data_IF_722358799680
#
_entry.id   IF_722358799680
#
_cell.length_a   1.000
_cell.length_b   1.000
_cell.length_c   1.000
_cell.angle_alpha   90.00
_cell.angle_beta   90.00
_cell.angle_gamma   90.00
#
_symmetry.space_group_name_H-M   'P 1'
#
loop_
_entity.id
_entity.type
_entity.pdbx_description
1 polymer ?
#
# COMPACT_ATOMS: atom_id res chain seq x y z
N UNK A 1 3.25 17.61 -43.53
CA UNK A 1 4.87 16.71 -43.06
C UNK A 1 5.77 16.98 -42.81
N UNK A 2 6.13 18.21 -41.30
CA UNK A 2 6.80 18.72 -40.88
C UNK A 2 6.84 18.09 -39.33
N UNK A 3 5.53 17.09 -39.09
CA UNK A 3 5.60 16.75 -37.87
C UNK A 3 6.14 15.35 -37.96
N UNK A 4 6.33 14.58 -38.54
CA UNK A 4 6.86 13.31 -38.73
C UNK A 4 8.37 13.25 -38.93
N UNK A 5 8.95 14.40 -39.70
CA UNK A 5 10.84 14.73 -39.02
C UNK A 5 11.12 14.87 -38.32
N UNK A 6 10.53 15.17 -37.41
CA UNK A 6 11.04 15.86 -35.99
C UNK A 6 10.38 15.02 -34.95
N UNK A 7 9.97 13.88 -35.06
CA UNK A 7 9.52 13.28 -34.35
C UNK A 7 10.95 11.82 -34.04
N UNK A 8 11.45 11.63 -35.88
CA UNK A 8 12.09 10.94 -36.17
C UNK A 8 14.23 11.44 -35.41
N UNK A 9 14.16 12.90 -35.27
CA UNK A 9 15.31 13.36 -34.96
C UNK A 9 15.38 13.38 -33.50
N UNK A 10 14.14 13.55 -32.57
CA UNK A 10 14.13 13.66 -31.44
C UNK A 10 14.54 12.47 -30.90
N UNK A 11 13.66 10.99 -31.43
CA UNK A 11 14.44 9.57 -30.98
C UNK A 11 15.86 9.27 -31.39
N UNK A 12 15.88 9.75 -32.36
CA UNK A 12 17.80 9.60 -32.76
C UNK A 12 18.86 10.27 -31.54
N UNK A 13 18.02 11.55 -31.33
CA UNK A 13 18.74 12.04 -30.05
C UNK A 13 19.13 11.20 -28.96
N UNK A 14 17.62 10.73 -28.32
CA UNK A 14 17.35 9.89 -27.26
C UNK A 14 18.53 8.43 -27.06
N UNK A 15 18.27 8.31 -28.38
CA UNK A 15 19.06 7.02 -28.87
C UNK A 15 19.99 6.72 -28.58
N UNK A 16 21.28 8.21 -29.37
CA UNK A 16 22.56 8.88 -28.43
C UNK A 16 22.95 8.83 -27.87
N UNK A 17 22.04 9.13 -26.39
CA UNK A 17 22.34 9.35 -25.24
C UNK A 17 22.31 8.07 -24.47
N UNK A 18 21.65 7.25 -24.93
CA UNK A 18 22.09 6.04 -24.31
C UNK A 18 22.95 4.87 -25.21
N UNK A 19 23.40 4.83 -26.11
CA UNK A 19 24.34 4.33 -27.06
C UNK A 19 25.81 5.16 -26.28
N UNK A 20 26.60 4.34 -25.73
CA UNK A 20 28.30 4.78 -25.07
C UNK A 20 29.05 5.48 -26.59
N UNK A 21 29.67 6.32 -26.30
CA UNK A 21 30.78 6.76 -27.62
C UNK A 21 31.47 5.90 -28.24
N UNK A 22 31.46 5.43 -29.28
CA UNK A 22 32.17 4.39 -29.97
C UNK A 22 31.50 3.36 -29.89
N UNK A 23 30.75 2.99 -29.39
CA UNK A 23 30.01 1.63 -28.99
C UNK A 23 29.24 0.67 -29.48
N UNK A 24 28.47 1.59 -30.68
CA UNK A 24 27.50 1.30 -31.92
C UNK A 24 27.16 0.21 -31.97
N UNK A 25 28.16 -0.59 -32.56
CA UNK A 25 28.42 -2.00 -32.88
C UNK A 25 28.11 -2.88 -31.80
N UNK A 26 28.54 -2.78 -31.01
CA UNK A 26 28.01 -3.89 -29.33
C UNK A 26 26.62 -3.51 -28.64
N UNK A 27 26.45 -2.04 -28.71
CA UNK A 27 25.00 -2.05 -28.37
C UNK A 27 24.22 -3.18 -29.49
N UNK A 28 24.23 -2.58 -30.83
CA UNK A 28 23.54 -3.29 -32.02
C UNK A 28 23.27 -5.05 -31.06
N UNK A 29 25.04 -5.25 -31.50
CA UNK A 29 24.81 -6.76 -30.75
C UNK A 29 24.05 -7.03 -29.60
N UNK A 30 24.05 -6.12 -28.36
CA UNK A 30 23.13 -6.69 -26.76
C UNK A 30 21.71 -6.46 -27.45
N UNK A 31 21.55 -5.57 -28.27
CA UNK A 31 20.28 -5.26 -29.05
C UNK A 31 19.32 -6.54 -29.56
N UNK A 32 19.92 -6.79 -29.67
CA UNK A 32 20.41 -8.15 -31.33
C UNK A 32 19.62 -7.41 -32.76
N UNK A 33 19.99 -6.49 -33.13
CA UNK A 33 19.38 -5.99 -33.97
C UNK A 33 20.74 -5.71 -34.76
N UNK A 34 20.64 -5.48 -36.11
CA UNK A 34 21.54 -5.37 -36.98
C UNK A 34 22.18 -3.90 -37.08
N UNK A 35 23.93 -3.96 -37.22
CA UNK A 35 24.20 -2.46 -36.74
C UNK A 35 23.93 -1.58 -37.65
N UNK A 36 23.72 -2.26 -39.45
CA UNK A 36 23.28 -1.32 -40.57
C UNK A 36 21.84 -0.12 -39.88
N UNK A 37 20.96 -0.94 -39.12
CA UNK A 37 19.66 -0.57 -38.93
C UNK A 37 19.69 0.14 -37.38
N UNK A 38 20.22 -0.41 -36.85
CA UNK A 38 20.94 0.94 -35.52
C UNK A 38 21.85 2.12 -36.13
N UNK A 39 21.98 2.03 -37.19
CA UNK A 39 23.26 2.87 -37.83
C UNK A 39 22.48 4.34 -37.97
N UNK A 40 21.29 3.30 -39.09
CA UNK A 40 20.03 4.25 -39.49
C UNK A 40 19.71 5.15 -38.50
N UNK A 41 19.28 4.85 -37.57
CA UNK A 41 18.42 5.42 -36.71
C UNK A 41 19.02 6.24 -35.30
N UNK A 42 20.22 6.36 -35.51
CA UNK A 42 21.63 7.07 -35.04
C UNK A 42 21.61 8.15 -36.15
N UNK A 43 21.32 8.05 -37.23
CA UNK A 43 21.54 9.02 -38.41
C UNK A 43 20.36 9.65 -38.82
N UNK A 44 19.28 9.59 -38.01
CA UNK A 44 17.84 9.97 -37.63
C UNK A 44 17.42 9.58 -39.25
N UNK A 45 17.82 8.56 -40.40
CA UNK A 45 17.40 8.37 -42.05
C UNK A 45 16.05 7.21 -41.48
N UNK A 46 15.66 7.10 -40.34
CA UNK A 46 14.29 5.74 -40.25
C UNK A 46 14.26 5.80 -39.13
N UNK A 47 12.59 5.79 -38.75
CA UNK A 47 11.99 5.10 -37.65
C UNK A 47 11.92 3.59 -37.17
N UNK A 48 12.48 3.31 -35.67
CA UNK A 48 12.01 2.47 -35.74
C UNK A 48 10.70 1.44 -35.72
N UNK A 49 10.48 0.03 -36.50
CA UNK A 49 9.53 -0.60 -36.10
C UNK A 49 9.12 -0.95 -34.13
N UNK A 50 8.05 -0.94 -34.50
CA UNK A 50 7.61 -1.30 -32.41
C UNK A 50 8.90 -2.39 -32.14
N UNK A 51 8.95 -3.69 -32.09
CA UNK A 51 10.16 -4.43 -31.85
C UNK A 51 11.03 -3.69 -32.16
N UNK A 52 11.97 -3.14 -32.85
CA UNK A 52 12.80 -2.82 -32.74
C UNK A 52 13.06 -1.49 -31.57
N UNK A 53 12.22 -0.96 -31.37
CA UNK A 53 11.86 -0.09 -30.09
C UNK A 53 12.07 -0.95 -28.69
N UNK A 54 11.02 -1.51 -28.89
CA UNK A 54 11.58 -2.21 -27.63
C UNK A 54 12.87 -2.83 -27.50
N UNK A 55 13.23 -3.63 -28.57
CA UNK A 55 14.33 -4.08 -28.07
C UNK A 55 15.71 -2.86 -28.18
N UNK A 56 15.81 -1.79 -28.34
CA UNK A 56 16.16 -0.95 -27.82
C UNK A 56 16.22 -0.02 -26.41
N UNK A 57 14.80 0.08 -26.61
CA UNK A 57 14.47 0.25 -25.12
C UNK A 57 15.44 -0.73 -24.13
N UNK A 58 15.20 -1.69 -24.26
CA UNK A 58 15.93 -3.27 -23.21
C UNK A 58 17.55 -2.94 -23.26
N UNK A 59 17.76 -2.89 -24.21
CA UNK A 59 19.64 -3.10 -24.45
C UNK A 59 19.84 -1.55 -23.86
N UNK A 60 19.24 -0.21 -23.72
CA UNK A 60 19.69 0.89 -23.42
C UNK A 60 19.39 1.15 -21.64
N UNK A 61 18.42 -0.04 -21.21
CA UNK A 61 17.77 -0.01 -20.01
C UNK A 61 16.88 1.56 -19.42
N UNK A 62 16.39 1.83 -20.87
CA UNK A 62 15.34 2.59 -20.85
C UNK A 62 13.85 2.10 -20.83
N UNK A 63 12.57 2.89 -20.05
CA UNK A 63 11.52 2.68 -20.99
C UNK A 63 11.35 2.94 -22.53
N UNK A 64 10.53 1.98 -22.97
CA UNK A 64 9.97 2.16 -24.45
C UNK A 64 9.74 3.47 -24.48
N UNK A 65 8.35 4.08 -23.72
CA UNK A 65 7.69 5.36 -24.29
C UNK A 65 8.62 6.48 -23.67
N UNK A 66 9.44 6.70 -22.88
CA UNK A 66 10.70 7.87 -22.69
C UNK A 66 11.40 7.19 -24.32
N UNK A 67 11.57 6.46 -24.51
CA UNK A 67 12.85 6.04 -26.01
C UNK A 67 12.03 6.75 -27.01
N UNK A 68 10.78 6.78 -26.83
CA UNK A 68 9.23 7.03 -28.21
C UNK A 68 9.41 8.43 -27.65
N UNK A 69 8.88 8.86 -26.53
CA UNK A 69 8.33 10.38 -26.77
C UNK A 69 9.08 11.64 -25.98
N UNK A 70 10.19 10.67 -25.35
CA UNK A 70 11.36 11.80 -24.37
C UNK A 70 10.39 12.36 -22.94
N UNK A 71 9.06 11.15 -22.81
CA UNK A 71 8.52 11.81 -21.71
C UNK A 71 8.86 9.88 -21.30
N UNK A 72 8.87 10.29 -19.75
CA UNK A 72 8.84 9.17 -19.21
C UNK A 72 7.28 9.64 -18.21
N UNK A 73 6.50 9.05 -18.95
CA UNK A 73 5.18 9.06 -17.90
C UNK A 73 5.47 8.15 -16.83
N UNK A 74 6.43 9.25 -15.62
CA UNK A 74 6.31 9.02 -14.49
C UNK A 74 4.48 8.43 -14.58
N UNK A 75 4.94 7.21 -14.11
CA UNK A 75 3.70 6.18 -13.77
C UNK A 75 3.29 7.09 -12.29
N UNK A 76 2.02 7.83 -12.19
CA UNK A 76 2.10 9.12 -11.50
C UNK A 76 2.83 9.56 -10.35
N UNK A 77 3.58 10.76 -10.03
CA UNK A 77 4.39 10.34 -9.29
C UNK A 77 4.36 10.30 -7.74
N UNK A 78 4.79 8.90 -7.97
CA UNK A 78 4.14 7.62 -6.43
C UNK A 78 5.16 6.11 -6.96
N UNK A 79 6.19 6.52 -7.79
CA UNK A 79 6.88 5.04 -7.77
C UNK A 79 7.99 5.31 -7.29
N UNK A 80 8.87 6.08 -6.66
CA UNK A 80 9.83 5.91 -6.25
C UNK A 80 9.49 5.28 -4.76
N UNK A 81 8.06 5.90 -4.39
CA UNK A 81 7.92 4.83 -3.32
C UNK A 81 6.98 4.13 -3.85
N UNK A 82 7.70 2.73 -3.87
CA UNK A 82 7.13 1.06 -3.98
C UNK A 82 6.11 1.62 -2.83
N UNK A 83 4.93 1.35 -3.32
CA UNK A 83 3.58 0.93 -2.69
C UNK A 83 3.96 0.38 -1.63
N UNK A 84 4.54 0.47 -0.03
CA UNK A 84 4.80 -0.04 0.71
C UNK A 84 3.51 -0.30 1.54
N UNK A 85 3.03 -1.78 0.70
CA UNK A 85 1.88 -1.86 1.52
C UNK A 85 2.05 -2.24 2.96
N UNK A 86 1.43 -2.10 3.89
CA UNK A 86 1.13 -2.45 5.26
C UNK A 86 0.89 -3.80 5.24
N UNK A 87 1.36 -4.76 5.71
CA UNK A 87 1.13 -5.80 5.85
C UNK A 87 0.39 -6.01 7.58
N UNK A 88 -1.36 -6.23 7.58
CA UNK A 88 -1.40 -6.53 9.15
C UNK A 88 -2.05 -7.55 9.59
N UNK A 89 -1.37 -8.60 10.03
CA UNK A 89 -1.71 -10.01 10.49
C UNK A 89 -3.64 -9.86 10.93
N UNK A 90 -4.05 -10.73 10.26
CA UNK A 90 -5.37 -10.88 11.77
C UNK A 90 -5.27 -11.79 12.40
N UNK A 91 -6.00 -11.67 13.87
CA UNK A 91 -6.18 -12.21 15.20
C UNK A 91 -6.09 -13.64 14.83
N UNK A 92 -7.13 -13.22 14.70
CA UNK A 92 -8.78 -14.60 14.26
C UNK A 92 -8.45 -16.04 13.23
N UNK A 93 -7.60 -15.61 12.16
CA UNK A 93 -6.66 -16.18 11.04
C UNK A 93 -5.53 -15.77 10.70
N UNK A 94 -4.91 -17.15 9.70
CA UNK A 94 -3.76 -17.03 9.38
C UNK A 94 -3.96 -16.06 7.66
N UNK A 95 -4.11 -14.91 7.70
CA UNK A 95 -4.13 -14.17 7.03
C UNK A 95 -3.58 -12.50 7.12
N UNK A 96 -3.50 -11.67 6.22
CA UNK A 96 -3.27 -10.43 6.17
C UNK A 96 -4.16 -9.34 5.58
N UNK A 97 -4.28 -8.31 6.43
CA UNK A 97 -4.80 -7.06 5.64
C UNK A 97 -3.54 -6.12 4.68
N UNK A 98 -4.27 -5.89 3.79
CA UNK A 98 -3.27 -5.46 3.19
C UNK A 98 -3.59 -4.08 2.96
N UNK A 99 -2.59 -2.80 3.41
CA UNK A 99 -3.46 -1.44 3.32
C UNK A 99 -2.03 -0.30 2.66
N UNK A 100 -2.47 0.43 1.50
CA UNK A 100 -1.36 1.21 0.76
C UNK A 100 -1.11 2.41 1.65
N UNK A 101 0.50 2.31 2.15
CA UNK A 101 0.79 3.46 3.02
C UNK A 101 0.62 5.00 3.10
N UNK A 102 0.79 4.67 1.68
CA UNK A 102 0.53 6.40 1.52
C UNK A 102 -0.67 6.86 1.62
N UNK A 103 -1.68 6.26 2.17
CA UNK A 103 -3.01 6.72 2.31
C UNK A 103 -3.02 6.67 3.70
N UNK A 104 -2.44 5.57 4.86
CA UNK A 104 -2.53 6.08 5.81
C UNK A 104 -0.71 6.20 6.49
N UNK A 105 -0.39 7.20 6.19
CA UNK A 105 1.02 7.32 6.91
C UNK A 105 1.47 7.42 8.22
N UNK A 106 0.04 7.84 9.54
CA UNK A 106 0.17 7.85 10.69
C UNK A 106 0.59 6.36 10.88
N UNK A 107 -0.39 5.29 10.13
CA UNK A 107 -0.01 3.94 10.11
C UNK A 107 1.40 3.14 10.17
N UNK A 108 2.04 3.87 9.57
CA UNK A 108 3.25 3.10 9.28
C UNK A 108 4.73 3.34 10.05
N UNK A 109 4.17 4.20 11.48
CA UNK A 109 5.22 4.01 13.01
C UNK A 109 4.57 2.78 14.09
N UNK A 110 3.45 2.61 13.26
CA UNK A 110 3.40 1.69 14.38
C UNK A 110 2.56 0.34 13.78
N UNK A 111 2.81 0.31 12.24
CA UNK A 111 2.92 -1.17 11.51
C UNK A 111 2.78 -2.36 12.42
N UNK A 112 4.19 -2.25 13.12
CA UNK A 112 4.34 -3.53 13.98
C UNK A 112 3.56 -4.16 15.07
N UNK A 113 3.05 -2.82 15.53
CA UNK A 113 1.80 -3.09 16.96
C UNK A 113 -0.20 -3.21 16.35
N UNK A 114 0.42 -3.41 15.55
CA UNK A 114 -1.29 -3.47 14.32
C UNK A 114 -1.32 -4.61 14.17
N UNK A 115 -2.78 -4.99 14.41
CA UNK A 115 -3.76 -6.09 14.39
C UNK A 115 -4.82 -5.73 13.87
N UNK A 116 -5.44 -6.92 12.64
CA UNK A 116 -6.48 -6.51 11.60
C UNK A 116 -7.43 -7.99 12.63
N UNK A 117 -9.06 -7.53 12.86
CA UNK A 117 -9.93 -8.29 13.31
C UNK A 117 -11.17 -8.13 12.70
N UNK A 118 -12.11 -9.32 12.18
CA UNK A 118 -13.06 -8.83 11.93
C UNK A 118 -14.20 -9.17 12.93
N UNK A 119 -15.20 -7.96 13.10
CA UNK A 119 -16.57 -7.96 13.69
C UNK A 119 -17.34 -9.33 13.08
N UNK A 120 -17.65 -10.09 14.05
CA UNK A 120 -18.96 -10.95 14.42
C UNK A 120 -19.93 -10.72 14.69
N UNK A 121 -20.35 -9.64 15.55
CA UNK A 121 -21.12 -9.28 16.40
C UNK A 121 -21.76 -7.87 16.27
N UNK A 122 -22.75 -7.44 16.54
CA UNK A 122 -23.67 -6.28 16.32
C UNK A 122 -23.58 -5.37 17.28
N UNK A 123 -22.74 -5.82 18.51
CA UNK A 123 -22.48 -5.03 20.04
C UNK A 123 -22.28 -3.96 19.73
N UNK A 124 -21.90 -3.27 18.70
CA UNK A 124 -21.02 -1.83 18.75
C UNK A 124 -22.09 -1.16 17.86
N UNK A 125 -22.79 -1.62 17.23
CA UNK A 125 -24.34 -0.99 16.30
C UNK A 125 -24.27 0.49 17.14
N UNK A 126 -24.34 1.53 16.21
CA UNK A 126 -24.25 1.56 14.97
C UNK A 126 -22.28 2.40 14.66
N UNK A 127 -21.64 2.44 15.85
CA UNK A 127 -20.38 2.51 15.66
C UNK A 127 -19.35 2.01 14.62
N UNK A 128 -20.03 0.37 14.77
CA UNK A 128 -19.30 0.06 13.44
C UNK A 128 -20.17 -1.63 13.25
N UNK A 129 -20.44 -2.27 12.41
CA UNK A 129 -21.69 -3.31 12.02
C UNK A 129 -20.60 -4.48 11.48
N UNK A 130 -21.65 -4.92 12.08
CA UNK A 130 -21.35 -7.00 11.60
C UNK A 130 -20.32 -7.24 10.29
N UNK A 131 -19.54 -7.51 10.21
CA UNK A 131 -18.44 -7.83 8.91
C UNK A 131 -17.48 -6.58 8.59
N UNK A 132 -17.41 -5.76 9.55
CA UNK A 132 -16.37 -4.66 9.63
C UNK A 132 -14.82 -4.91 10.02
N UNK A 133 -13.94 -4.54 9.48
CA UNK A 133 -12.97 -4.90 9.56
C UNK A 133 -12.10 -4.15 10.93
N UNK A 134 -11.90 -4.21 12.30
CA UNK A 134 -11.29 -3.35 12.99
C UNK A 134 -9.64 -3.52 12.46
N UNK A 135 -8.72 -2.09 12.91
CA UNK A 135 -7.19 -2.08 12.91
C UNK A 135 -7.54 -1.79 14.32
N UNK A 136 -6.56 -2.68 15.27
CA UNK A 136 -6.23 -2.63 16.59
C UNK A 136 -4.29 -2.25 16.81
N UNK A 137 -4.29 -1.21 17.49
CA UNK A 137 -3.19 -1.29 18.30
C UNK A 137 -2.86 -1.87 19.28
N UNK A 138 -1.78 -2.62 19.37
CA UNK A 138 -2.03 -4.33 20.63
C UNK A 138 -0.47 -3.22 21.50
N UNK A 139 0.02 -1.97 21.01
CA UNK A 139 0.78 -1.55 22.05
C UNK A 139 0.10 -0.87 23.14
N UNK A 140 -0.78 -0.22 22.68
CA UNK A 140 -1.69 0.74 23.94
C UNK A 140 -2.68 -0.54 24.80
N UNK A 141 -2.91 -1.52 25.76
CA UNK A 141 -3.25 -2.17 26.41
C UNK A 141 -4.09 -1.57 27.95
N UNK A 142 -3.34 0.07 28.17
CA UNK A 142 -4.20 0.59 28.93
C UNK A 142 -5.15 1.35 28.57
N UNK A 143 -6.53 0.89 29.62
CA UNK A 143 -7.70 1.35 29.21
C UNK A 143 -7.90 2.87 28.64
N UNK A 144 -8.46 3.69 28.21
CA UNK A 144 -8.32 5.21 28.47
C UNK A 144 -9.99 5.56 28.05
N UNK A 145 -10.50 6.31 28.53
CA UNK A 145 -11.49 7.13 28.93
C UNK A 145 -12.13 7.24 27.21
N UNK A 146 -13.67 7.33 26.80
CA UNK A 146 -13.80 7.07 25.66
C UNK A 146 -13.32 6.05 24.18
N UNK A 147 -11.94 5.63 24.48
CA UNK A 147 -12.05 4.77 23.76
C UNK A 147 -12.64 3.22 23.98
N UNK A 148 -12.27 2.96 22.59
CA UNK A 148 -13.12 1.46 22.43
C UNK A 148 -11.82 0.96 21.84
N UNK A 149 -12.02 -0.42 23.05
CA UNK A 149 -10.68 -1.54 23.02
C UNK A 149 -11.32 -3.12 22.72
N UNK A 150 -10.71 -3.80 22.86
CA UNK A 150 -10.96 -5.45 22.14
C UNK A 150 -10.68 -5.91 23.07
N UNK A 151 -11.20 -6.86 23.76
CA UNK A 151 -10.74 -7.57 25.12
C UNK A 151 -11.36 -9.18 24.92
N UNK A 152 -10.06 -10.01 25.22
CA UNK A 152 -10.42 -11.47 24.72
C UNK A 152 -10.57 -11.96 26.07
N UNK A 153 -11.70 -13.29 26.06
CA UNK A 153 -11.49 -14.11 27.31
C UNK A 153 -12.43 -15.27 27.11
N UNK A 154 -11.57 -16.47 26.89
CA UNK A 154 -11.94 -17.58 26.68
C UNK A 154 -12.49 -18.43 25.68
N UNK A 155 -11.75 -17.38 24.61
CA UNK A 155 -12.15 -18.25 22.76
C UNK A 155 -12.99 -16.58 22.52
N UNK A 156 -13.77 -16.01 23.16
CA UNK A 156 -14.56 -14.75 22.99
C UNK A 156 -14.23 -13.46 22.57
N UNK A 157 -14.16 -12.77 21.66
CA UNK A 157 -13.70 -11.53 21.68
C UNK A 157 -15.04 -10.39 21.55
N UNK A 158 -14.58 -9.56 22.63
CA UNK A 158 -15.56 -8.53 23.44
C UNK A 158 -15.18 -6.96 22.97
N UNK A 159 -15.91 -6.49 22.48
CA UNK A 159 -16.35 -5.10 22.06
C UNK A 159 -16.36 -3.65 22.94
N UNK A 160 -15.78 -3.07 23.48
CA UNK A 160 -16.21 -2.36 24.69
C UNK A 160 -15.91 -0.68 24.17
N UNK A 161 -16.72 0.26 24.72
CA UNK A 161 -16.22 1.53 24.90
C UNK A 161 -15.81 1.98 26.68
N UNK A 162 -14.96 2.09 26.25
CA UNK A 162 -14.34 2.56 28.22
C UNK A 162 -14.42 4.29 28.58
N UNK A 163 -15.44 3.72 30.03
CA UNK A 163 -15.59 5.15 30.22
C UNK A 163 -14.97 5.14 31.99
N UNK A 164 -14.06 5.78 32.14
CA UNK A 164 -13.63 6.07 33.35
C UNK A 164 -14.21 6.20 34.57
N UNK A 165 -14.25 5.49 35.65
CA UNK A 165 -14.99 5.73 37.00
C UNK A 165 -14.01 5.39 38.06
N UNK A 166 -14.62 5.97 39.20
CA UNK A 166 -13.37 6.27 40.41
C UNK A 166 -13.26 4.97 41.00
N UNK A 167 -14.14 3.63 41.05
CA UNK A 167 -13.32 2.53 41.22
C UNK A 167 -13.16 1.28 40.12
N UNK A 168 -13.17 2.09 39.19
CA UNK A 168 -12.48 1.28 37.70
C UNK A 168 -13.35 1.89 36.46
N UNK A 169 -13.78 1.01 35.79
CA UNK A 169 -13.89 1.44 34.45
C UNK A 169 -15.35 0.50 34.55
N UNK A 170 -16.24 1.51 33.61
CA UNK A 170 -17.38 1.16 32.78
C UNK A 170 -17.32 0.31 31.27
N UNK A 171 -17.89 -0.54 31.08
CA UNK A 171 -17.38 -1.31 29.70
C UNK A 171 -19.00 -1.28 28.90
N UNK A 172 -18.84 -0.51 28.30
CA UNK A 172 -20.23 -0.47 27.95
C UNK A 172 -20.14 -0.80 25.94
N UNK A 173 -21.22 -1.74 25.80
CA UNK A 173 -21.89 -1.79 24.30
C UNK A 173 -21.89 -0.18 23.76
N UNK A 174 -21.74 -0.10 22.35
CA UNK A 174 -22.46 0.86 21.30
C UNK A 174 -23.73 0.86 21.06
N UNK A 175 -24.23 -0.18 20.93
CA UNK A 175 -25.67 -0.64 20.86
C UNK A 175 -26.32 -0.96 22.51
N UNK A 176 -27.23 -0.18 22.30
CA UNK A 176 -27.96 -0.15 23.97
C UNK A 176 -28.33 -1.80 24.40
N UNK A 177 -29.13 -2.51 23.11
CA UNK A 177 -29.51 -3.67 23.34
C UNK A 177 -28.72 -4.84 24.38
N UNK A 178 -27.65 -4.21 24.57
CA UNK A 178 -26.67 -4.88 25.50
C UNK A 178 -26.19 -4.18 26.95
N UNK A 179 -26.17 -4.72 27.95
CA UNK A 179 -25.81 -4.57 28.95
C UNK A 179 -24.15 -3.71 29.41
N UNK A 180 -24.06 -2.42 29.83
CA UNK A 180 -22.92 -2.36 30.10
C UNK A 180 -22.48 -2.87 31.26
N UNK A 181 -20.94 -3.08 31.53
CA UNK A 181 -19.82 -4.11 32.81
C UNK A 181 -19.26 -2.96 33.74
N UNK A 182 -18.88 -3.17 34.63
CA UNK A 182 -18.17 -2.31 35.59
C UNK A 182 -17.27 -3.43 35.72
N UNK A 183 -15.81 -2.49 35.90
CA UNK A 183 -14.63 -3.76 35.67
C UNK A 183 -13.82 -2.56 37.15
N UNK A 184 -12.97 -3.74 38.18
CA UNK A 184 -12.21 -2.64 39.04
C UNK A 184 -11.19 -3.36 38.54
N UNK A 185 -9.74 -3.14 38.99
CA UNK A 185 -8.61 -3.57 38.37
C UNK A 185 -8.01 -5.19 38.73
N UNK A 186 -8.74 -5.78 39.39
CA UNK A 186 -9.15 -7.22 39.68
C UNK A 186 -9.03 -7.84 38.46
N UNK A 187 -10.68 -7.07 38.55
CA UNK A 187 -11.32 -8.27 38.04
C UNK A 187 -11.10 -8.04 36.35
N UNK A 188 -10.39 -6.85 35.90
CA UNK A 188 -9.92 -6.73 34.63
C UNK A 188 -9.08 -7.38 34.31
N UNK A 189 -7.92 -8.00 35.27
CA UNK A 189 -6.96 -8.72 35.03
C UNK A 189 -7.42 -10.34 34.61
N UNK A 190 -8.87 -10.55 34.67
CA UNK A 190 -9.37 -11.59 34.12
C UNK A 190 -9.72 -11.67 32.57
N UNK A 191 -9.72 -10.51 31.96
CA UNK A 191 -9.35 -10.26 30.20
C UNK A 191 -8.02 -9.84 29.88
N UNK A 192 -7.74 -10.81 28.63
CA UNK A 192 -6.66 -10.41 27.68
C UNK A 192 -7.33 -8.82 26.92
N UNK A 193 -6.54 -7.90 27.35
CA UNK A 193 -6.60 -6.68 26.56
C UNK A 193 -5.92 -6.56 25.27
N UNK A 194 -6.46 -7.03 24.03
CA UNK A 194 -5.85 -7.09 23.00
C UNK A 194 -5.26 -5.83 22.36
N UNK A 195 -6.02 -4.73 22.24
CA UNK A 195 -5.70 -3.26 22.20
C UNK A 195 -6.50 -2.04 21.94
N UNK A 196 -6.51 -1.15 21.63
CA UNK A 196 -7.19 0.41 21.19
C UNK A 196 -7.69 -0.13 20.00
N UNK A 197 -8.71 0.16 19.49
CA UNK A 197 -9.39 0.05 18.17
C UNK A 197 -9.15 1.71 17.52
N UNK A 198 -7.87 1.80 16.51
CA UNK A 198 -7.83 2.95 15.66
C UNK A 198 -8.73 3.24 14.59
N UNK A 199 -9.07 2.46 13.75
CA UNK A 199 -9.68 2.38 12.53
C UNK A 199 -10.73 1.22 12.17
N UNK A 200 -11.82 1.73 11.74
CA UNK A 200 -13.19 0.75 11.43
C UNK A 200 -13.26 0.94 9.81
N UNK A 201 -12.81 -0.40 8.91
CA UNK A 201 -13.37 -0.34 8.14
C UNK A 201 -14.54 -1.12 7.80
N UNK A 202 -15.92 -0.44 7.41
CA UNK A 202 -16.96 -0.61 7.58
C UNK A 202 -17.61 -1.64 5.38
N UNK A 203 -17.74 -2.42 5.82
CA UNK A 203 -18.67 -2.75 4.38
C UNK A 203 -19.85 -2.43 4.09
N UNK A 204 -19.94 -1.94 3.34
CA UNK A 204 -21.21 -1.03 2.76
C UNK A 204 -22.27 -1.76 1.62
#
# INVERSE_FOLDING_TARGET
MAGKKESVEQFSERLKSIVPSGSGRDFAKKAGIGYSTVHNYLQAVSSPTLENLVLLAKAGGVSVEWLATGKEFSKSANTDQAEELLKIPFIDRDDFLLLDSGAFPDLQEKAKSLAALRVRTDVMEPTFLVDSILLIDQQHKQLKDGKVVVLHKEGSYLYKRVQVVPDGYNLSSDNTKYSAMIVNQDSLSSFDVLGEVLIVLNHL
#
